data_IF_484543162715
#
_entry.id   IF_484543162715
#
_cell.length_a   1.000
_cell.length_b   1.000
_cell.length_c   1.000
_cell.angle_alpha   90.00
_cell.angle_beta   90.00
_cell.angle_gamma   90.00
#
_symmetry.space_group_name_H-M   'P 1'
#
loop_
_entity.id
_entity.type
_entity.pdbx_description
1 polymer ?
#
# COMPACT_ATOMS: atom_id res chain seq x y z
N UNK A 1 0.29 -18.27 -25.49
CA UNK A 1 -0.23 -17.40 -24.54
C UNK A 1 -1.53 -17.33 -25.71
N UNK A 2 -2.61 -17.14 -25.55
CA UNK A 2 -3.60 -16.49 -26.28
C UNK A 2 -3.45 -15.19 -26.94
N UNK A 3 -3.95 -14.67 -28.32
CA UNK A 3 -4.08 -13.53 -28.87
C UNK A 3 -4.38 -12.72 -27.79
N UNK A 4 -5.23 -12.77 -27.08
CA UNK A 4 -6.53 -11.78 -26.18
C UNK A 4 -5.32 -11.33 -25.24
N UNK A 5 -4.75 -12.70 -24.59
CA UNK A 5 -4.00 -12.26 -23.47
C UNK A 5 -2.84 -11.06 -23.84
N UNK A 6 -2.05 -11.96 -25.19
CA UNK A 6 -1.36 -11.25 -26.07
C UNK A 6 -1.00 -10.04 -25.62
N UNK A 7 -2.38 -8.86 -26.43
CA UNK A 7 -3.05 -7.44 -26.79
C UNK A 7 -2.92 -7.21 -25.17
N UNK A 8 -3.41 -7.69 -24.58
CA UNK A 8 -3.89 -7.18 -23.54
C UNK A 8 -2.53 -7.23 -22.57
N UNK A 9 -1.79 -7.53 -22.71
CA UNK A 9 -0.21 -7.74 -21.88
C UNK A 9 1.04 -6.85 -22.58
N UNK A 10 0.65 -6.34 -24.41
CA UNK A 10 1.35 -5.28 -25.09
C UNK A 10 0.60 -3.87 -24.03
N UNK A 11 -0.45 -3.73 -24.87
CA UNK A 11 -1.34 -2.80 -24.39
C UNK A 11 -0.35 -2.56 -22.87
N UNK A 12 -0.62 -3.03 -21.95
CA UNK A 12 -0.14 -2.77 -20.68
C UNK A 12 1.48 -2.48 -20.34
N UNK A 13 2.34 -3.02 -21.60
CA UNK A 13 3.79 -3.03 -21.68
C UNK A 13 3.84 -1.41 -22.34
N UNK A 14 2.71 -0.97 -23.16
CA UNK A 14 3.28 0.49 -23.79
C UNK A 14 2.87 1.28 -22.73
N UNK A 15 1.47 0.90 -22.29
CA UNK A 15 0.53 2.62 -21.86
C UNK A 15 0.67 2.36 -20.19
N UNK A 16 1.36 1.28 -19.33
CA UNK A 16 0.98 1.31 -17.90
C UNK A 16 1.73 2.17 -17.17
N UNK A 17 0.85 2.64 -16.14
CA UNK A 17 1.20 3.82 -15.52
C UNK A 17 2.73 4.01 -14.84
N UNK A 18 2.89 2.78 -14.19
CA UNK A 18 4.19 3.12 -13.48
C UNK A 18 5.66 1.87 -14.15
N UNK A 19 6.82 2.20 -14.12
CA UNK A 19 7.52 1.41 -15.25
C UNK A 19 8.03 -0.12 -14.53
N UNK A 20 7.88 -0.29 -13.23
CA UNK A 20 7.94 -1.51 -12.62
C UNK A 20 6.85 -2.48 -13.46
N UNK A 21 5.42 -2.01 -13.60
CA UNK A 21 4.05 -2.76 -13.60
C UNK A 21 4.36 -3.03 -15.13
N UNK A 22 5.19 -1.98 -16.14
CA UNK A 22 5.20 -2.03 -17.73
C UNK A 22 6.42 -3.40 -17.71
N UNK A 23 7.11 -3.41 -17.17
CA UNK A 23 8.51 -4.23 -17.31
C UNK A 23 8.31 -5.79 -16.72
N UNK A 24 7.13 -6.06 -15.81
CA UNK A 24 6.53 -7.24 -15.35
C UNK A 24 5.64 -7.90 -16.22
N UNK A 25 5.18 -7.02 -17.17
CA UNK A 25 3.82 -7.14 -18.47
C UNK A 25 5.54 -7.95 -19.78
N UNK A 26 6.04 -6.65 -19.51
CA UNK A 26 7.46 -7.51 -20.76
C UNK A 26 7.76 -8.44 -20.22
N UNK A 27 8.39 -9.19 -19.23
CA UNK A 27 8.60 -10.58 -18.71
C UNK A 27 7.85 -11.19 -19.30
N UNK A 28 6.51 -11.47 -19.64
CA UNK A 28 5.60 -12.45 -19.68
C UNK A 28 5.93 -12.50 -21.26
N UNK A 29 5.59 -11.68 -22.04
CA UNK A 29 5.77 -11.02 -23.45
C UNK A 29 7.08 -11.84 -23.88
N UNK A 30 8.06 -11.60 -22.84
CA UNK A 30 9.88 -12.01 -23.56
C UNK A 30 9.87 -13.35 -23.66
N UNK A 31 9.00 -14.30 -22.39
CA UNK A 31 8.94 -15.78 -22.34
C UNK A 31 7.45 -16.29 -23.54
N UNK A 32 6.82 -15.53 -23.91
CA UNK A 32 5.89 -15.90 -24.88
C UNK A 32 6.70 -15.93 -26.27
N UNK A 33 7.82 -15.37 -26.34
CA UNK A 33 8.98 -14.90 -27.45
C UNK A 33 9.93 -16.49 -27.47
N UNK A 34 10.22 -17.00 -25.78
CA UNK A 34 10.93 -18.08 -26.02
C UNK A 34 12.26 -18.02 -25.33
N UNK A 35 12.00 -16.68 -24.52
CA UNK A 35 13.13 -16.36 -23.30
C UNK A 35 13.24 -16.88 -22.05
N UNK A 36 13.97 -17.79 -21.58
CA UNK A 36 14.23 -18.40 -20.43
C UNK A 36 13.98 -17.16 -19.00
N UNK A 37 13.65 -17.46 -18.28
CA UNK A 37 13.63 -16.81 -16.77
C UNK A 37 15.12 -16.76 -17.10
N UNK A 38 15.84 -16.85 -16.55
CA UNK A 38 17.56 -16.80 -16.94
C UNK A 38 17.66 -15.66 -17.27
N UNK A 39 17.63 -15.61 -19.14
CA UNK A 39 17.67 -14.55 -19.73
C UNK A 39 16.90 -13.38 -19.60
N UNK A 40 16.18 -13.62 -19.18
CA UNK A 40 14.78 -12.19 -19.10
C UNK A 40 15.77 -11.80 -17.43
N UNK A 41 16.04 -12.36 -16.78
CA UNK A 41 16.64 -12.08 -14.89
C UNK A 41 18.08 -11.39 -15.56
N UNK A 42 18.69 -12.24 -16.50
CA UNK A 42 20.09 -11.47 -16.82
C UNK A 42 19.47 -10.19 -17.70
N UNK A 43 18.84 -10.17 -18.69
CA UNK A 43 18.68 -8.86 -18.92
C UNK A 43 18.08 -7.70 -18.82
N UNK A 44 16.73 -7.73 -17.32
CA UNK A 44 16.80 -7.48 -16.39
C UNK A 44 17.49 -6.59 -15.27
N UNK A 45 19.06 -7.57 -15.32
CA UNK A 45 19.64 -7.49 -13.91
C UNK A 45 18.92 -7.64 -12.67
N UNK A 46 18.10 -8.47 -12.51
CA UNK A 46 17.62 -9.28 -11.19
C UNK A 46 17.86 -10.63 -10.72
N UNK A 47 16.95 -11.10 -9.93
CA UNK A 47 16.79 -12.31 -9.23
C UNK A 47 15.99 -13.46 -10.43
N UNK A 48 16.30 -14.36 -10.81
CA UNK A 48 15.97 -15.37 -11.28
C UNK A 48 14.01 -15.83 -10.12
N UNK A 49 14.68 -16.02 -8.91
CA UNK A 49 13.59 -16.29 -8.09
C UNK A 49 12.53 -14.93 -8.23
N UNK A 50 12.51 -13.32 -8.22
CA UNK A 50 11.84 -12.35 -8.48
C UNK A 50 10.92 -12.63 -9.88
N UNK A 51 11.85 -13.13 -10.72
CA UNK A 51 11.44 -12.97 -12.59
C UNK A 51 9.96 -14.11 -12.10
N UNK A 52 10.52 -15.47 -11.81
CA UNK A 52 9.39 -16.53 -11.25
C UNK A 52 8.50 -16.52 -10.90
N UNK A 53 8.57 -15.45 -9.69
CA UNK A 53 7.26 -14.94 -8.66
C UNK A 53 6.25 -14.04 -9.79
N UNK A 54 6.35 -13.30 -10.49
CA UNK A 54 6.40 -12.78 -11.49
C UNK A 54 5.13 -13.77 -12.18
N UNK A 55 5.86 -14.60 -12.60
CA UNK A 55 5.02 -15.80 -13.02
C UNK A 55 4.05 -16.12 -12.73
N UNK A 56 3.84 -17.01 -11.54
CA UNK A 56 3.04 -17.42 -10.79
C UNK A 56 2.38 -16.40 -10.67
N UNK A 57 2.43 -15.09 -10.43
CA UNK A 57 1.51 -14.58 -9.84
C UNK A 57 0.43 -13.96 -11.27
N UNK A 58 0.98 -14.20 -12.12
CA UNK A 58 0.38 -13.96 -13.66
C UNK A 58 -0.65 -15.00 -13.53
N UNK A 59 0.10 -16.04 -13.76
CA UNK A 59 -1.00 -17.45 -13.70
C UNK A 59 -2.07 -17.78 -13.33
N UNK A 60 -1.90 -17.35 -11.83
CA UNK A 60 -3.27 -17.21 -10.94
C UNK A 60 -4.09 -15.96 -11.37
N UNK A 61 -3.57 -14.93 -11.65
CA UNK A 61 -4.40 -13.81 -11.16
C UNK A 61 -4.72 -12.63 -12.61
N UNK A 62 -3.62 -12.85 -14.28
CA UNK A 62 -3.32 -12.56 -15.25
C UNK A 62 -2.82 -11.31 -15.34
N UNK A 63 -2.97 -10.22 -15.97
CA UNK A 63 -2.41 -8.94 -15.91
C UNK A 63 -2.57 -8.27 -14.30
N UNK A 64 -3.55 -8.50 -13.92
CA UNK A 64 -4.16 -7.85 -12.78
C UNK A 64 -2.87 -8.05 -11.69
N UNK A 65 -2.41 -9.33 -11.66
CA UNK A 65 -1.18 -10.22 -10.67
C UNK A 65 0.28 -9.47 -10.86
N UNK A 66 0.26 -8.52 -11.74
CA UNK A 66 1.43 -8.02 -11.96
C UNK A 66 1.67 -6.94 -11.23
N UNK A 67 0.16 -6.06 -11.07
CA UNK A 67 0.38 -4.79 -10.29
C UNK A 67 0.75 -4.93 -8.97
N UNK A 68 1.66 -3.95 -8.68
CA UNK A 68 2.23 -3.81 -7.45
C UNK A 68 0.66 -3.64 -6.31
N UNK A 69 0.72 -4.60 -5.36
CA UNK A 69 -0.14 -4.70 -4.38
C UNK A 69 -0.40 -3.34 -3.36
N UNK A 70 -1.79 -2.82 -3.18
CA UNK A 70 -1.70 -1.96 -2.14
C UNK A 70 -1.43 -2.29 -0.32
N UNK A 71 -1.75 -1.21 -0.08
CA UNK A 71 -0.85 -1.18 1.44
C UNK A 71 0.20 -2.19 1.80
N UNK A 72 1.17 -2.04 1.40
CA UNK A 72 2.55 -1.87 1.14
C UNK A 72 3.07 -1.31 2.77
N UNK A 73 3.88 -1.79 3.75
CA UNK A 73 4.90 -1.23 4.68
C UNK A 73 3.90 -1.57 5.82
N UNK A 74 4.41 -0.60 7.18
CA UNK A 74 3.94 -1.21 8.36
C UNK A 74 2.37 -0.22 8.12
N UNK A 75 1.41 -0.84 9.06
CA UNK A 75 0.46 -0.76 9.36
C UNK A 75 0.22 0.37 10.24
N UNK A 76 -0.51 1.63 9.61
CA UNK A 76 -0.58 3.05 11.04
C UNK A 76 -1.24 2.27 12.34
N UNK A 77 -0.74 2.93 13.61
CA UNK A 77 -1.32 2.55 14.88
C UNK A 77 -2.67 2.99 14.56
N UNK A 78 -3.23 4.10 14.07
CA UNK A 78 -4.27 4.74 14.03
C UNK A 78 -4.64 4.65 12.19
N UNK A 79 -6.01 4.48 11.88
CA UNK A 79 -6.13 4.24 10.15
C UNK A 79 -7.62 4.90 10.55
N UNK A 80 -8.28 6.23 9.80
CA UNK A 80 -9.40 6.74 9.39
C UNK A 80 -10.21 5.86 8.61
N UNK A 81 -9.96 4.88 8.31
CA UNK A 81 -10.33 3.96 7.48
C UNK A 81 -11.43 2.57 8.52
N UNK A 82 -10.60 2.75 9.54
CA UNK A 82 -10.96 1.83 10.65
C UNK A 82 -12.04 2.69 11.83
N UNK A 83 -13.31 2.67 11.76
CA UNK A 83 -14.56 2.85 12.48
C UNK A 83 -14.55 3.02 13.87
N UNK A 84 -13.37 1.80 14.13
CA UNK A 84 -13.12 1.73 16.10
C UNK A 84 -12.48 2.44 16.15
N UNK A 85 -11.24 2.59 15.23
CA UNK A 85 -10.34 3.82 15.82
C UNK A 85 -10.98 5.27 15.90
N UNK A 86 -11.49 5.48 14.76
CA UNK A 86 -12.19 6.76 14.87
C UNK A 86 -13.46 7.16 16.03
N UNK A 87 -13.96 5.65 15.85
CA UNK A 87 -14.53 6.52 17.36
C UNK A 87 -13.95 6.53 18.56
N UNK A 88 -13.29 5.37 18.99
CA UNK A 88 -12.36 5.48 20.38
C UNK A 88 -11.50 6.95 20.59
N UNK A 89 -11.01 7.42 18.99
CA UNK A 89 -10.22 8.90 19.38
C UNK A 89 -11.70 9.98 19.52
N UNK A 90 -12.09 10.15 19.40
CA UNK A 90 -13.73 10.83 19.39
C UNK A 90 -14.03 10.94 20.44
N UNK A 91 -14.37 10.18 21.33
CA UNK A 91 -14.76 9.11 22.64
C UNK A 91 -13.71 9.96 23.43
N UNK A 92 -12.57 10.07 23.61
CA UNK A 92 -11.67 10.50 24.97
C UNK A 92 -11.25 11.88 24.18
N UNK A 93 -11.48 12.13 23.31
CA UNK A 93 -11.72 14.09 23.00
C UNK A 93 -12.32 14.16 23.57
N UNK A 94 -14.10 14.06 23.29
CA UNK A 94 -14.94 14.55 24.48
C UNK A 94 -14.81 14.33 25.88
N UNK A 95 -14.20 13.37 26.08
CA UNK A 95 -13.97 13.14 27.73
C UNK A 95 -13.31 13.72 28.17
N UNK A 96 -11.80 14.97 27.18
CA UNK A 96 -10.84 15.51 27.83
C UNK A 96 -10.99 17.06 27.54
N UNK A 97 -12.21 17.24 26.74
CA UNK A 97 -11.71 18.78 26.87
C UNK A 97 -10.98 18.89 25.53
N UNK A 98 -10.64 17.96 24.58
CA UNK A 98 -9.97 18.02 23.45
C UNK A 98 -8.27 18.01 23.87
N UNK A 99 -8.04 17.75 24.82
CA UNK A 99 -6.85 17.67 25.66
C UNK A 99 -5.79 16.45 25.22
N UNK A 100 -5.00 17.12 24.08
CA UNK A 100 -4.81 15.55 23.22
C UNK A 100 -3.31 14.79 23.84
N UNK A 101 -2.93 15.37 25.26
CA UNK A 101 -2.23 14.66 26.11
C UNK A 101 -3.05 13.82 26.65
N UNK A 102 -4.02 14.02 27.35
CA UNK A 102 -4.90 13.21 28.32
C UNK A 102 -5.36 12.26 26.95
N UNK A 103 -5.92 12.29 25.98
CA UNK A 103 -6.06 11.39 24.95
C UNK A 103 -5.41 10.43 24.90
N UNK A 104 -3.99 10.66 24.54
CA UNK A 104 -2.98 9.85 24.09
C UNK A 104 -2.36 8.91 25.16
N UNK A 105 -2.20 9.50 26.75
CA UNK A 105 -2.24 8.50 27.68
C UNK A 105 -3.59 7.99 28.14
N UNK A 106 -4.73 8.39 27.83
CA UNK A 106 -5.79 7.03 27.72
C UNK A 106 -5.98 5.56 26.37
N UNK A 107 -5.37 6.52 25.29
CA UNK A 107 -5.19 5.79 23.99
C UNK A 107 -4.20 4.30 24.58
N UNK A 108 -3.05 4.88 25.32
CA UNK A 108 -2.09 4.13 25.95
C UNK A 108 -2.50 2.80 26.89
N UNK A 109 -2.98 3.97 27.98
CA UNK A 109 -3.40 2.56 29.17
C UNK A 109 -4.64 1.93 28.76
N UNK A 110 -5.82 2.16 27.80
CA UNK A 110 -6.81 1.96 27.36
C UNK A 110 -6.68 0.55 26.82
N UNK A 111 -6.12 0.96 25.46
CA UNK A 111 -5.78 0.16 24.26
C UNK A 111 -4.35 -0.19 23.91
N UNK A 112 -3.68 0.07 24.65
CA UNK A 112 -1.90 0.16 24.44
C UNK A 112 -1.70 0.57 23.60
N UNK A 113 -2.03 1.72 22.66
CA UNK A 113 -1.87 2.57 21.74
C UNK A 113 -0.52 3.77 21.93
N UNK A 114 0.41 2.65 22.23
CA UNK A 114 1.51 3.89 22.36
C UNK A 114 2.05 4.68 21.31
N UNK A 115 1.59 6.38 20.65
CA UNK A 115 1.72 6.91 19.99
C UNK A 115 2.29 8.74 19.88
N UNK A 116 2.82 8.81 19.23
CA UNK A 116 3.29 10.15 20.02
C UNK A 116 2.19 11.69 19.49
N UNK A 117 1.77 12.64 19.96
CA UNK A 117 1.52 13.61 19.16
C UNK A 117 1.14 13.82 18.26
N UNK A 118 2.22 13.96 17.30
CA UNK A 118 2.17 14.08 16.05
C UNK A 118 1.57 13.21 15.22
N UNK A 119 1.53 11.94 15.64
CA UNK A 119 0.89 10.74 15.08
C UNK A 119 -0.53 11.06 15.33
N UNK A 120 -0.98 11.13 16.19
CA UNK A 120 -2.94 11.61 16.69
C UNK A 120 -2.81 13.02 16.04
N UNK A 121 -2.36 14.09 15.76
CA UNK A 121 -2.71 15.38 15.07
C UNK A 121 -2.59 14.73 13.59
N UNK A 122 -1.90 13.95 13.13
CA UNK A 122 -1.95 13.75 11.37
C UNK A 122 -3.10 12.87 11.34
N UNK A 123 -3.46 11.80 12.63
CA UNK A 123 -4.96 11.08 11.91
C UNK A 123 -5.83 11.87 12.55
N UNK A 124 -6.12 12.56 13.33
CA UNK A 124 -7.13 13.76 13.16
C UNK A 124 -7.18 14.97 12.11
N UNK A 125 -6.36 15.49 11.18
CA UNK A 125 -6.07 16.22 10.53
C UNK A 125 -6.87 15.55 9.11
N UNK A 126 -6.39 13.83 9.04
CA UNK A 126 -6.76 13.04 7.59
C UNK A 126 -8.65 12.87 8.11
N UNK A 127 -9.09 12.73 9.60
CA UNK A 127 -9.94 12.97 9.64
C UNK A 127 -11.16 14.06 9.19
N UNK A 128 -10.84 15.21 8.76
CA UNK A 128 -11.28 16.24 8.79
C UNK A 128 -11.80 17.29 9.77
N UNK A 129 -11.32 16.62 10.80
CA UNK A 129 -11.39 17.61 12.32
C UNK A 129 -10.84 18.93 12.09
N UNK A 130 -11.23 20.21 12.04
CA UNK A 130 -10.20 21.61 12.09
C UNK A 130 -9.25 21.39 13.19
N UNK A 131 -8.54 20.94 13.12
CA UNK A 131 -7.44 20.85 13.71
C UNK A 131 -6.23 22.18 13.92
N UNK A 132 -7.03 23.47 13.48
CA UNK A 132 -6.52 24.93 13.06
C UNK A 132 -6.45 24.95 15.13
N UNK A 133 -6.56 24.75 16.05
CA UNK A 133 -6.74 25.27 17.61
C UNK A 133 -6.16 23.80 18.27
N UNK A 134 -6.04 22.73 18.05
CA UNK A 134 -5.39 22.14 19.29
C UNK A 134 -4.24 21.65 19.35
N UNK A 135 -4.10 22.79 20.95
CA UNK A 135 -2.78 23.03 20.92
C UNK A 135 -1.68 23.99 20.41
N UNK A 136 -1.98 25.59 20.65
CA UNK A 136 -1.00 26.54 21.13
C UNK A 136 -0.51 26.21 21.87
N UNK A 137 0.69 25.38 21.99
CA UNK A 137 2.00 26.18 22.64
C UNK A 137 3.54 24.71 22.27
#
# INVERSE_FOLDING_TARGET
>A
MSEAQRAELDKSYKQGQKAVFRQRCHYILLSDQGKTIEQIADFYQTNRMSIGKWFSRYEQQGVSGLKTNTGRGRKPLLSVDNAEHVAQVEQYLEQDCQDLKQTLRKLAEDQGLEMSKYTLKRFLKKLGTATSDLDVD
#
